data_IF_819279668853
#
_entry.id   IF_819279668853
#
_cell.length_a   1.000
_cell.length_b   1.000
_cell.length_c   1.000
_cell.angle_alpha   90.00
_cell.angle_beta   90.00
_cell.angle_gamma   90.00
#
_symmetry.space_group_name_H-M   'P 1'
#
loop_
_entity.id
_entity.type
_entity.pdbx_description
1 polymer ?
#
# COMPACT_ATOMS: atom_id res chain seq x y z
N UNK A 1 5.72 7.82 -2.87
CA UNK A 1 5.63 8.47 -1.36
C UNK A 1 6.60 9.34 -1.51
N UNK A 2 7.39 8.97 -0.91
CA UNK A 2 8.96 9.75 -1.12
C UNK A 2 9.74 9.47 -2.13
N UNK A 3 10.53 10.03 -3.31
CA UNK A 3 11.01 9.70 -4.55
C UNK A 3 12.47 10.44 -3.95
N UNK A 4 13.58 9.72 -4.38
CA UNK A 4 14.64 10.44 -4.73
C UNK A 4 15.80 9.57 -5.62
N UNK A 5 15.63 10.69 -6.44
CA UNK A 5 16.05 10.65 -7.86
C UNK A 5 17.23 11.59 -7.49
N UNK A 6 18.81 10.67 -7.74
CA UNK A 6 19.88 11.55 -8.03
C UNK A 6 20.25 11.93 -7.29
N UNK A 7 19.74 11.47 -5.82
CA UNK A 7 20.07 12.04 -4.42
C UNK A 7 20.70 11.33 -3.24
N UNK A 8 21.86 11.60 -2.98
CA UNK A 8 22.60 11.24 -2.10
C UNK A 8 22.60 11.79 -0.16
N UNK A 9 22.89 10.62 0.40
CA UNK A 9 23.38 11.37 1.49
C UNK A 9 21.85 12.13 2.97
N UNK A 10 20.76 11.42 2.18
CA UNK A 10 19.32 11.79 2.85
C UNK A 10 19.28 10.77 3.84
N UNK A 11 18.71 11.44 4.89
CA UNK A 11 17.96 10.78 5.64
C UNK A 11 16.25 10.66 5.90
N UNK A 12 16.22 9.87 5.72
CA UNK A 12 14.82 9.11 6.06
C UNK A 12 14.36 8.80 7.02
N UNK A 13 13.78 9.31 8.20
CA UNK A 13 13.73 9.02 9.65
C UNK A 13 12.53 9.15 9.75
N UNK A 14 11.37 8.25 10.81
CA UNK A 14 10.32 8.80 11.23
C UNK A 14 9.14 8.98 10.42
N UNK A 15 8.91 8.67 8.63
CA UNK A 15 7.75 9.16 8.16
C UNK A 15 6.53 8.34 8.20
N UNK A 16 5.30 8.71 8.14
CA UNK A 16 4.41 7.79 8.02
C UNK A 16 3.94 7.84 6.31
N UNK A 17 3.81 7.00 5.33
CA UNK A 17 3.49 7.24 3.92
C UNK A 17 2.55 5.93 3.88
N UNK A 18 1.76 6.37 3.20
CA UNK A 18 0.23 6.22 2.99
C UNK A 18 0.07 6.14 1.49
N UNK A 19 0.44 5.75 0.52
CA UNK A 19 0.32 5.95 -0.68
C UNK A 19 0.04 4.46 -1.54
N UNK A 20 -0.46 4.34 -2.31
CA UNK A 20 -1.43 3.12 -3.41
C UNK A 20 -0.11 2.57 -4.25
N UNK A 21 0.56 3.35 -4.04
CA UNK A 21 1.82 2.73 -5.27
C UNK A 21 3.39 2.65 -4.82
N UNK A 22 4.35 3.21 -4.84
CA UNK A 22 5.92 3.00 -4.48
C UNK A 22 5.75 3.81 -3.16
N UNK A 23 6.15 3.30 -2.03
CA UNK A 23 6.40 4.33 -0.66
C UNK A 23 7.53 5.12 -0.80
N UNK A 24 8.84 4.25 -1.06
CA UNK A 24 10.29 5.19 -1.08
C UNK A 24 10.82 4.41 -2.69
N UNK A 25 11.14 5.35 -3.26
CA UNK A 25 11.75 5.07 -4.33
C UNK A 25 13.27 5.59 -4.05
N UNK A 26 14.00 5.07 -4.76
CA UNK A 26 15.49 5.46 -4.80
C UNK A 26 15.89 5.02 -6.25
N UNK A 27 16.61 6.07 -6.94
CA UNK A 27 16.76 5.80 -8.36
C UNK A 27 17.93 6.93 -8.68
N UNK A 28 18.95 6.41 -10.19
CA UNK A 28 19.73 7.19 -10.47
C UNK A 28 20.89 8.05 -9.76
N UNK A 29 21.56 6.83 -8.98
CA UNK A 29 22.79 7.03 -8.36
C UNK A 29 22.40 7.50 -7.20
N UNK A 30 21.17 7.38 -6.28
CA UNK A 30 20.81 8.14 -4.72
C UNK A 30 21.30 6.86 -3.80
N UNK A 31 22.90 7.54 -3.61
CA UNK A 31 23.63 6.73 -3.03
C UNK A 31 23.65 7.14 -1.37
N UNK A 32 23.82 6.00 -0.40
CA UNK A 32 24.28 6.67 1.08
C UNK A 32 23.12 7.07 1.75
N UNK A 33 22.29 6.75 1.68
CA UNK A 33 20.80 7.40 2.44
C UNK A 33 20.57 6.56 3.28
N UNK A 34 19.92 7.05 4.36
CA UNK A 34 19.56 5.73 5.49
C UNK A 34 17.99 6.35 5.77
N UNK A 35 17.70 4.77 5.87
CA UNK A 35 16.08 5.04 5.67
C UNK A 35 15.65 4.36 6.58
N UNK A 36 15.17 4.97 7.97
CA UNK A 36 14.86 3.99 9.38
C UNK A 36 13.66 4.32 10.08
N UNK A 37 13.21 3.40 10.32
CA UNK A 37 11.80 3.76 11.19
C UNK A 37 10.29 4.56 10.36
N UNK A 38 10.43 3.95 9.55
CA UNK A 38 9.19 4.66 8.40
C UNK A 38 8.16 3.34 8.83
N UNK A 39 6.84 4.30 8.62
CA UNK A 39 5.25 3.20 8.65
C UNK A 39 4.95 3.51 6.74
N UNK A 40 4.95 2.60 6.27
CA UNK A 40 4.63 2.32 5.26
C UNK A 40 3.44 1.53 5.00
N UNK A 41 2.07 2.39 4.79
CA UNK A 41 0.91 1.89 4.67
C UNK A 41 0.02 1.65 3.39
N UNK A 42 -0.39 0.57 3.03
CA UNK A 42 -0.94 0.40 1.63
C UNK A 42 -0.39 0.33 0.21
N UNK A 43 0.89 0.99 0.52
CA UNK A 43 1.99 0.72 -0.55
C UNK A 43 2.02 -0.71 -1.24
N UNK A 44 1.70 -0.53 -2.66
CA UNK A 44 2.33 -1.76 -3.79
C UNK A 44 3.42 -2.78 -3.71
N UNK A 45 4.66 -1.10 -3.39
CA UNK A 45 5.54 -1.78 -3.19
C UNK A 45 6.44 -0.42 -2.77
N UNK A 46 6.66 -1.64 -1.29
CA UNK A 46 7.10 -0.62 -0.22
C UNK A 46 8.45 0.43 -0.43
N UNK A 47 9.43 -0.46 -0.38
CA UNK A 47 10.38 0.42 -0.76
C UNK A 47 11.50 -0.33 -1.85
N UNK A 48 11.63 0.25 -2.86
CA UNK A 48 12.18 0.56 -4.14
C UNK A 48 13.43 1.18 -4.58
N UNK A 49 14.74 0.01 -4.44
CA UNK A 49 16.44 0.70 -4.71
C UNK A 49 16.71 0.03 -5.96
N UNK A 50 16.75 0.84 -6.51
CA UNK A 50 17.16 0.88 -8.45
C UNK A 50 19.06 0.40 -8.03
N UNK A 51 19.26 -0.65 -8.99
CA UNK A 51 20.49 -1.15 -9.46
C UNK A 51 21.88 -0.21 -8.74
N UNK A 52 21.52 1.10 -9.64
CA UNK A 52 22.77 2.17 -9.34
C UNK A 52 22.93 2.94 -8.09
N UNK A 53 21.80 2.28 -7.23
CA UNK A 53 22.10 3.08 -5.98
C UNK A 53 22.80 2.22 -4.65
N UNK A 54 23.89 2.55 -4.69
CA UNK A 54 24.81 1.99 -3.56
C UNK A 54 24.76 2.47 -2.23
N UNK A 55 25.12 1.56 -1.32
CA UNK A 55 25.21 2.60 0.13
C UNK A 55 24.17 2.96 0.89
N UNK A 56 23.10 2.66 0.58
CA UNK A 56 21.59 2.90 1.36
C UNK A 56 21.70 1.78 2.52
N UNK A 57 21.15 2.36 3.72
CA UNK A 57 20.77 1.72 4.85
C UNK A 57 19.76 1.54 4.73
N UNK A 58 18.61 0.64 5.54
CA UNK A 58 17.00 0.45 5.61
C UNK A 58 17.21 -0.46 6.41
N UNK A 59 16.52 0.32 7.60
CA UNK A 59 16.39 -0.48 8.75
C UNK A 59 14.92 -0.21 9.61
N UNK A 60 14.46 -1.33 10.17
CA UNK A 60 13.02 -0.79 11.31
C UNK A 60 12.35 -0.15 10.79
N UNK A 61 11.58 -0.43 9.50
CA UNK A 61 10.70 0.02 8.80
C UNK A 61 9.55 -0.67 9.04
N UNK A 62 8.61 -0.07 9.15
CA UNK A 62 6.92 -0.95 9.71
C UNK A 62 6.35 -1.02 8.22
N UNK A 63 6.04 -1.90 7.83
CA UNK A 63 4.62 -2.39 6.53
C UNK A 63 3.74 -2.32 7.02
N UNK A 64 2.88 -1.93 6.91
CA UNK A 64 1.04 -1.86 7.34
C UNK A 64 0.14 -2.56 5.79
N UNK A 65 0.26 -3.61 6.02
CA UNK A 65 -0.80 -3.96 4.63
C UNK A 65 -2.10 -3.63 5.06
N UNK A 66 -3.00 -3.47 3.57
CA UNK A 66 -4.75 -4.31 3.86
C UNK A 66 -4.81 -5.81 4.87
N UNK A 67 -5.59 -6.07 5.66
CA UNK A 67 -5.52 -7.28 6.09
C UNK A 67 -6.82 -7.86 4.99
N UNK A 68 -6.24 -8.71 4.79
CA UNK A 68 -6.85 -10.33 3.94
C UNK A 68 -8.65 -9.42 4.48
N UNK A 69 -9.01 -9.70 5.83
CA UNK A 69 -10.13 -10.29 6.04
C UNK A 69 -10.85 -8.97 5.75
N UNK A 70 -10.70 -7.37 5.64
CA UNK A 70 -10.97 -6.28 4.91
C UNK A 70 -11.52 -6.70 3.60
N UNK A 71 -11.07 -7.28 3.02
CA UNK A 71 -11.60 -7.56 1.60
C UNK A 71 -11.99 -8.59 1.71
N UNK A 72 -12.09 -9.84 2.35
CA UNK A 72 -13.09 -10.74 2.68
C UNK A 72 -14.33 -10.07 3.07
N UNK A 73 -14.58 -9.19 4.09
CA UNK A 73 -15.70 -8.58 4.45
C UNK A 73 -16.37 -7.80 3.18
N UNK A 74 -15.81 -6.90 2.30
CA UNK A 74 -16.54 -6.41 1.72
C UNK A 74 -16.83 -7.41 0.87
N UNK A 75 -16.81 -8.58 0.65
CA UNK A 75 -17.14 -9.44 -0.91
C UNK A 75 -18.55 -9.65 -0.35
N UNK A 76 -18.34 -10.77 1.34
CA UNK A 76 -19.27 -10.37 1.76
C UNK A 76 -20.84 -10.14 2.10
N UNK A 77 -20.83 -8.64 2.55
CA UNK A 77 -21.77 -7.69 2.60
C UNK A 77 -21.90 -7.14 0.77
N UNK A 78 -21.30 -7.82 -0.01
CA UNK A 78 -21.77 -7.39 -1.53
C UNK A 78 -23.00 -8.05 -1.76
N UNK A 79 -21.84 -9.63 -1.60
CA UNK A 79 -23.02 -10.89 -1.82
C UNK A 79 -24.79 -10.96 -1.15
N UNK A 80 -23.95 -10.42 0.06
CA UNK A 80 -25.70 -10.25 1.13
C UNK A 80 -26.63 -9.38 0.24
N UNK A 81 -26.00 -8.02 0.19
CA UNK A 81 -26.84 -7.52 -0.47
C UNK A 81 -27.19 -7.82 -1.93
N UNK A 82 -26.70 -7.90 -2.90
CA UNK A 82 -26.98 -8.49 -4.08
C UNK A 82 -28.07 -10.09 -3.63
N UNK A 83 -27.83 -10.82 -2.91
CA UNK A 83 -28.78 -12.08 -2.69
C UNK A 83 -30.23 -11.31 -2.13
N UNK A 84 -30.33 -10.45 -1.26
CA UNK A 84 -31.52 -9.37 -0.88
C UNK A 84 -31.94 -8.59 -2.10
N UNK A 85 -31.56 -8.15 -2.66
CA UNK A 85 -31.98 -7.51 -4.06
C UNK A 85 -33.03 -8.73 -4.68
N UNK A 86 -32.24 -9.38 -4.91
CA UNK A 86 -32.94 -10.73 -5.99
C UNK A 86 -33.69 -11.43 -5.55
N UNK A 87 -33.84 -11.45 -3.56
CA UNK A 87 -35.44 -11.48 -3.16
C UNK A 87 -36.20 -11.06 -3.54
N UNK A 88 -36.24 -10.01 -3.00
CA UNK A 88 -36.99 -8.63 -2.93
C UNK A 88 -37.50 -8.98 -4.64
N UNK A 89 -36.34 -8.82 -5.52
CA UNK A 89 -37.23 -8.95 -6.95
C UNK A 89 -38.32 -10.12 -7.19
N UNK A 90 -37.83 -11.61 -7.11
CA UNK A 90 -38.65 -12.27 -6.89
C UNK A 90 -39.86 -12.61 -6.16
N UNK A 91 -39.84 -11.90 -4.95
CA UNK A 91 -41.21 -11.68 -4.39
C UNK A 91 -41.73 -10.92 -4.93
N UNK A 92 -41.37 -9.51 -5.21
CA UNK A 92 -42.26 -8.66 -6.12
C UNK A 92 -43.22 -9.46 -7.47
N UNK A 93 -41.83 -10.20 -8.55
CA UNK A 93 -42.85 -11.15 -9.45
C UNK A 93 -44.19 -12.07 -9.36
N UNK A 94 -43.71 -12.90 -7.72
CA UNK A 94 -44.50 -13.67 -7.22
C UNK A 94 -46.14 -13.29 -6.85
N UNK A 95 -46.27 -11.72 -6.81
CA UNK A 95 -47.31 -10.64 -6.47
C UNK A 95 -48.09 -10.16 -7.99
N UNK A 96 -47.61 -10.39 -9.26
CA UNK A 96 -48.54 -10.23 -10.41
C UNK A 96 -49.01 -11.06 -11.58
#
# INVERSE_FOLDING_TARGET
>A
GIDLTGSSDNLLINNTINNYYFGIRLKSNSNYNSISNNTLIYNHQWIYVDESCIGNTIENNIIKEIPLIFMISWLFLTLIGLGLTILIVFKKRGHE
#
